data_IF_246079556916
#
_entry.id   IF_246079556916
#
_cell.length_a   1.000
_cell.length_b   1.000
_cell.length_c   1.000
_cell.angle_alpha   90.00
_cell.angle_beta   90.00
_cell.angle_gamma   90.00
#
_symmetry.space_group_name_H-M   'P 1'
#
loop_
_entity.id
_entity.type
_entity.pdbx_description
1 polymer ?
#
# COMPACT_ATOMS: atom_id res chain seq x y z
N UNK A 1 12.67 -4.61 1.83
CA UNK A 1 13.46 -4.28 1.68
C UNK A 1 13.58 -3.41 0.70
N UNK A 2 14.39 -2.20 1.03
CA UNK A 2 14.76 -0.70 -0.34
C UNK A 2 16.23 -0.95 -1.08
N UNK A 3 15.82 -1.08 -2.16
CA UNK A 3 17.45 -0.74 -2.65
C UNK A 3 17.16 0.43 -3.37
N UNK A 4 18.61 1.18 -3.72
CA UNK A 4 18.53 2.32 -4.82
C UNK A 4 19.61 2.26 -5.57
N UNK A 5 18.76 2.53 -6.58
CA UNK A 5 19.36 2.23 -8.02
C UNK A 5 20.20 3.79 -8.52
N UNK A 6 21.27 3.72 -9.06
CA UNK A 6 21.57 4.71 -9.51
C UNK A 6 22.74 4.68 -10.69
N UNK A 7 22.31 5.34 -11.96
CA UNK A 7 23.27 5.31 -13.06
C UNK A 7 23.23 4.03 -13.99
N UNK A 8 21.93 3.58 -13.64
CA UNK A 8 21.32 2.37 -14.71
C UNK A 8 21.05 2.99 -15.69
N UNK A 9 20.69 2.45 -16.92
CA UNK A 9 20.16 2.37 -18.49
C UNK A 9 18.19 2.17 -18.33
N UNK A 10 17.09 3.02 -18.09
CA UNK A 10 16.36 2.91 -17.69
C UNK A 10 15.65 2.85 -18.96
N UNK A 11 16.22 1.98 -20.25
CA UNK A 11 15.79 1.20 -21.19
C UNK A 11 16.06 -0.14 -20.97
N UNK A 12 16.46 -0.36 -19.90
CA UNK A 12 16.97 -2.06 -19.61
C UNK A 12 15.77 -3.42 -19.52
N UNK A 13 15.56 -3.85 -20.53
CA UNK A 13 14.18 -4.87 -20.41
C UNK A 13 14.28 -5.78 -20.05
N UNK A 14 15.34 -6.01 -18.81
CA UNK A 14 15.61 -6.88 -17.68
C UNK A 14 14.98 -6.22 -16.22
N UNK A 15 15.43 -4.89 -16.21
CA UNK A 15 15.52 -4.22 -15.49
C UNK A 15 13.82 -3.86 -15.66
N UNK A 16 13.29 -3.35 -16.50
CA UNK A 16 11.91 -3.08 -16.53
C UNK A 16 10.79 -3.90 -16.17
N UNK A 17 11.00 -5.31 -16.44
CA UNK A 17 10.50 -6.83 -15.92
C UNK A 17 10.81 -7.18 -14.57
N UNK A 18 11.56 -7.18 -14.01
CA UNK A 18 12.07 -7.11 -12.44
C UNK A 18 10.87 -5.94 -11.81
N UNK A 19 10.95 -4.92 -12.49
CA UNK A 19 10.42 -3.64 -11.61
C UNK A 19 8.43 -3.77 -11.82
N UNK A 20 8.19 -4.63 -12.95
CA UNK A 20 6.77 -5.17 -13.62
C UNK A 20 6.64 -6.11 -12.37
N UNK A 21 7.56 -6.89 -11.93
CA UNK A 21 7.35 -8.00 -11.56
C UNK A 21 6.86 -7.78 -10.06
N UNK A 22 7.91 -7.00 -9.08
CA UNK A 22 7.51 -6.12 -7.94
C UNK A 22 6.74 -5.28 -7.72
N UNK A 23 5.88 -4.76 -9.06
CA UNK A 23 4.41 -4.28 -8.42
C UNK A 23 3.53 -4.61 -8.56
N UNK A 24 3.39 -5.95 -9.66
CA UNK A 24 2.36 -6.58 -9.65
C UNK A 24 1.99 -6.99 -8.30
N UNK A 25 2.50 -7.76 -7.01
CA UNK A 25 2.30 -8.33 -6.12
C UNK A 25 1.69 -6.92 -4.78
N UNK A 26 1.96 -5.62 -5.28
CA UNK A 26 1.43 -4.66 -4.38
C UNK A 26 0.04 -4.21 -4.20
N UNK A 27 -0.72 -4.43 -5.68
CA UNK A 27 -2.29 -3.95 -5.84
C UNK A 27 -2.91 -4.87 -4.90
N UNK A 28 -2.64 -6.61 -5.38
CA UNK A 28 -3.55 -7.66 -4.00
C UNK A 28 -3.02 -7.56 -3.19
N UNK A 29 -1.85 -7.00 -2.48
CA UNK A 29 -1.57 -7.03 -1.22
C UNK A 29 -2.40 -6.18 -0.51
N UNK A 30 -2.78 -4.70 -1.39
CA UNK A 30 -3.26 -3.43 -0.89
C UNK A 30 -4.85 -3.70 -0.94
N UNK A 31 -4.99 -4.59 -1.70
CA UNK A 31 -6.86 -5.16 -1.60
C UNK A 31 -6.60 -6.08 -0.41
N UNK A 32 -5.94 -6.80 -0.52
CA UNK A 32 -6.17 -7.82 0.57
C UNK A 32 -6.61 -6.61 1.91
N UNK A 33 -5.32 -5.67 1.90
CA UNK A 33 -5.63 -4.69 3.46
C UNK A 33 -6.46 -4.27 3.57
N UNK A 34 -7.61 -3.76 2.47
CA UNK A 34 -8.81 -3.25 2.54
C UNK A 34 -9.52 -4.41 2.80
N UNK A 35 -9.67 -5.50 2.32
CA UNK A 35 -10.76 -6.53 3.14
C UNK A 35 -10.46 -6.67 4.63
N UNK A 36 -9.33 -6.75 5.00
CA UNK A 36 -9.09 -6.84 6.57
C UNK A 36 -9.95 -5.77 7.10
N UNK A 37 -9.54 -4.37 6.41
CA UNK A 37 -9.87 -3.38 7.19
C UNK A 37 -11.44 -3.56 7.47
N UNK A 38 -12.13 -3.49 5.99
CA UNK A 38 -13.95 -4.00 6.36
C UNK A 38 -14.44 -5.40 7.19
N UNK A 39 -13.48 -5.93 7.30
CA UNK A 39 -13.82 -6.92 8.63
C UNK A 39 -13.59 -6.61 9.87
N UNK A 40 -12.87 -5.35 10.48
CA UNK A 40 -12.95 -4.85 11.07
C UNK A 40 -14.29 -3.41 11.17
N UNK A 41 -14.90 -3.44 10.54
CA UNK A 41 -16.34 -2.08 10.76
C UNK A 41 -15.43 -1.13 10.17
N UNK A 42 -14.48 -1.01 8.96
CA UNK A 42 -14.08 0.40 8.65
C UNK A 42 -14.56 0.12 7.07
N UNK A 43 -15.21 1.81 7.15
CA UNK A 43 -15.85 1.87 5.70
C UNK A 43 -14.99 2.14 4.42
N UNK A 44 -13.92 1.39 4.53
CA UNK A 44 -13.09 2.24 3.45
C UNK A 44 -13.37 1.33 1.73
N UNK A 45 -12.63 1.84 0.86
CA UNK A 45 -12.89 1.39 -0.27
C UNK A 45 -11.80 1.11 -1.17
N UNK A 46 -12.01 0.45 -2.22
CA UNK A 46 -10.61 0.63 -3.45
C UNK A 46 -10.36 1.39 -3.85
N UNK A 47 -11.60 2.00 -4.20
CA UNK A 47 -11.78 2.74 -5.16
C UNK A 47 -11.56 4.33 -4.76
N UNK A 48 -11.15 4.44 -3.17
CA UNK A 48 -10.72 5.39 -2.44
C UNK A 48 -8.58 5.12 -2.42
N UNK A 49 -8.60 4.49 -2.00
CA UNK A 49 -7.04 3.77 -2.10
C UNK A 49 -6.38 4.41 -3.29
N UNK A 50 -7.24 3.74 -4.61
CA UNK A 50 -6.83 3.97 -5.63
C UNK A 50 -6.89 4.99 -6.30
N UNK A 51 -7.99 5.88 -6.01
CA UNK A 51 -7.82 7.57 -6.21
C UNK A 51 -6.63 8.31 -5.12
N UNK A 52 -6.59 7.60 -4.21
CA UNK A 52 -5.36 8.45 -3.53
C UNK A 52 -3.94 8.23 -4.02
N UNK A 53 -3.63 6.63 -4.54
CA UNK A 53 -2.25 6.68 -5.22
C UNK A 53 -2.18 7.37 -6.30
N UNK A 54 -3.36 7.74 -7.13
CA UNK A 54 -3.36 8.18 -8.30
C UNK A 54 -2.48 7.53 -9.28
N UNK A 55 -1.45 7.81 -10.35
CA UNK A 55 -1.05 7.29 -11.46
C UNK A 55 0.13 6.39 -10.87
N UNK A 56 0.74 6.43 -9.25
CA UNK A 56 1.36 5.87 -8.77
C UNK A 56 1.25 4.23 -8.33
N UNK A 57 2.21 3.27 -7.70
CA UNK A 57 1.85 2.01 -7.53
C UNK A 57 1.33 2.26 -6.10
N UNK A 58 0.09 1.19 -5.98
CA UNK A 58 -0.82 1.19 -5.13
C UNK A 58 0.49 0.36 -3.67
N UNK A 59 -0.28 0.70 -2.31
CA UNK A 59 0.68 0.43 -1.62
C UNK A 59 0.27 0.70 0.38
N UNK A 60 0.77 0.10 1.08
CA UNK A 60 -0.15 0.51 2.19
C UNK A 60 0.31 1.73 2.79
N UNK A 61 1.20 2.77 2.44
CA UNK A 61 1.06 4.42 2.47
C UNK A 61 -0.53 4.80 2.05
N UNK A 62 -0.75 4.34 0.72
CA UNK A 62 -1.60 4.78 0.60
C UNK A 62 -3.95 4.31 1.22
N UNK A 63 -3.61 3.38 1.84
CA UNK A 63 -4.34 2.83 2.96
C UNK A 63 -4.11 3.14 3.87
N UNK A 64 -3.36 3.90 4.54
CA UNK A 64 -3.02 4.47 5.74
C UNK A 64 -3.67 6.00 5.49
N UNK A 65 -3.78 6.74 4.23
CA UNK A 65 -3.83 7.84 3.98
C UNK A 65 -5.36 7.56 4.03
N UNK A 66 -5.82 6.66 3.42
CA UNK A 66 -7.44 6.30 3.33
C UNK A 66 -7.92 6.26 4.94
N UNK A 67 -7.36 5.76 5.68
CA UNK A 67 -7.73 5.90 7.22
C UNK A 67 -7.87 6.72 7.57
N UNK A 68 -7.05 7.75 7.20
CA UNK A 68 -6.64 9.27 7.75
C UNK A 68 -8.24 10.03 7.10
N UNK A 69 -8.13 10.27 6.26
CA UNK A 69 -9.25 10.77 5.16
C UNK A 69 -11.03 10.35 5.48
N UNK A 70 -11.15 9.00 6.37
CA UNK A 70 -12.37 8.25 7.09
C UNK A 70 -12.05 8.99 8.31
N UNK A 71 -10.91 9.77 9.32
CA UNK A 71 -11.09 9.78 10.73
C UNK A 71 -10.57 8.77 11.91
N UNK A 72 -10.06 7.76 10.81
CA UNK A 72 -10.10 6.48 11.80
C UNK A 72 -8.48 6.61 12.31
N UNK A 73 -7.83 7.51 12.00
CA UNK A 73 -6.73 7.88 12.37
C UNK A 73 -5.96 9.19 12.30
N UNK A 74 -5.31 9.72 13.64
CA UNK A 74 -5.23 11.05 13.03
C UNK A 74 -4.11 11.38 11.93
N UNK A 75 -3.69 10.98 12.03
CA UNK A 75 -2.06 11.22 11.16
C UNK A 75 -1.86 9.60 10.66
N UNK A 76 -1.20 9.71 8.98
CA UNK A 76 -0.55 8.65 8.67
C UNK A 76 0.56 7.52 9.31
N UNK A 77 1.18 7.85 10.15
CA UNK A 77 2.16 7.14 10.62
C UNK A 77 1.44 6.65 11.97
N UNK A 78 0.24 7.15 12.52
CA UNK A 78 -0.75 6.20 13.37
C UNK A 78 -1.66 5.34 12.87
N UNK A 79 -1.15 5.26 11.85
CA UNK A 79 -1.93 3.65 10.82
C UNK A 79 -0.85 2.96 11.17
N UNK A 80 0.33 3.19 11.45
CA UNK A 80 1.30 1.93 11.25
C UNK A 80 2.02 0.77 12.51
N UNK A 81 0.22 0.83 13.57
CA UNK A 81 0.76 0.17 14.67
C UNK A 81 0.17 -1.33 14.56
N UNK A 82 0.40 -2.33 15.83
CA UNK A 82 -0.27 -3.31 15.47
C UNK A 82 -1.72 -3.43 15.03
N UNK A 83 -2.45 -2.51 15.69
CA UNK A 83 -3.66 -2.31 15.54
C UNK A 83 -4.44 -2.08 14.31
N UNK A 84 -3.38 -1.95 13.63
CA UNK A 84 -3.74 -1.56 12.33
C UNK A 84 -3.24 -1.75 10.60
N UNK A 85 -1.99 -0.95 10.50
CA UNK A 85 -1.50 -1.87 9.08
C UNK A 85 0.60 -1.90 9.37
N UNK A 86 0.50 -1.91 10.94
CA UNK A 86 1.74 -2.55 10.97
C UNK A 86 2.25 -3.68 11.08
N UNK A 87 3.35 -3.81 10.90
CA UNK A 87 3.93 -5.21 10.61
C UNK A 87 3.50 -6.46 12.32
N UNK A 88 2.85 -7.31 11.25
CA UNK A 88 1.77 -8.09 11.69
C UNK A 88 0.77 -7.88 12.86
N UNK A 89 0.40 -6.41 12.16
CA UNK A 89 -0.77 -5.48 12.68
C UNK A 89 -2.17 -6.14 12.12
N UNK A 90 -3.45 -6.15 12.50
CA UNK A 90 -4.45 -6.95 12.28
C UNK A 90 -5.30 -6.72 10.80
N UNK A 91 -4.55 -5.80 10.38
CA UNK A 91 -4.99 -5.28 8.79
C UNK A 91 -3.45 -5.12 8.02
N UNK A 92 -2.45 -6.31 8.40
CA UNK A 92 -1.35 -6.20 7.70
C UNK A 92 -1.17 -7.23 6.58
N UNK A 93 -0.45 -7.00 5.42
CA UNK A 93 -0.69 -8.27 4.27
C UNK A 93 0.79 -8.43 4.13
N UNK A 94 0.84 -9.78 3.75
CA UNK A 94 2.80 -9.67 3.11
C UNK A 94 2.67 -9.80 1.87
#
# INVERSE_FOLDING_TARGET
MHMLAYLFDPADAELERARELVRDDRVPRAQEMVRKLRALDVPITWEQVARIAGDGSVGRPHVAAALVELGVVPTVSDAFTPDWLGNGGRAYAE
#
